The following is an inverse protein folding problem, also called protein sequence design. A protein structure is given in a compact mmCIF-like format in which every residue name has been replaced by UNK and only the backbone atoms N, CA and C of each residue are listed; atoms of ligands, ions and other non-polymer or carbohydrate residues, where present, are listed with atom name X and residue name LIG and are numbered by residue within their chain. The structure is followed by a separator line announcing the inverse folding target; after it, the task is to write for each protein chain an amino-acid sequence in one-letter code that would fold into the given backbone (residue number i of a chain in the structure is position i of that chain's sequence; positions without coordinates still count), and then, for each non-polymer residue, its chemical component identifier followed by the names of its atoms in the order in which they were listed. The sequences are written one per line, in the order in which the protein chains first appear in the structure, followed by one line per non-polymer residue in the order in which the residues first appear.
data_IF_866791649580
#
_entry.id   IF_866791649580
#
_cell.length_a   1.000
_cell.length_b   1.000
_cell.length_c   1.000
_cell.angle_alpha   90.00
_cell.angle_beta   90.00
_cell.angle_gamma   90.00
#
_symmetry.space_group_name_H-M   'P 1'
#
loop_
_entity.id
_entity.type
_entity.pdbx_description
1 polymer ?
#
# COMPACT_ATOMS: atom_id res chain seq x y z
N UNK A 1 20.35 1.70 30.12
CA UNK A 1 19.28 2.23 31.18
C UNK A 1 19.44 0.74 32.48
N UNK A 2 19.47 1.07 33.65
CA UNK A 2 19.39 0.00 34.81
C UNK A 2 18.27 -0.32 34.76
N UNK A 3 17.90 -1.69 34.65
CA UNK A 3 16.89 -2.72 35.01
C UNK A 3 15.89 -2.44 35.94
N UNK A 4 14.28 -2.09 36.28
CA UNK A 4 13.80 -1.99 37.31
C UNK A 4 14.35 -3.26 38.55
N UNK A 5 14.51 -3.85 38.23
CA UNK A 5 15.48 -5.03 38.77
C UNK A 5 16.15 -4.85 40.19
N UNK A 6 16.76 -4.03 39.99
CA UNK A 6 18.08 -2.89 40.25
C UNK A 6 17.35 -2.28 41.49
N UNK A 7 15.99 -1.72 41.63
CA UNK A 7 15.51 -1.26 42.52
C UNK A 7 14.25 -1.77 43.38
N UNK A 8 14.33 -3.20 43.85
CA UNK A 8 13.62 -3.91 44.36
C UNK A 8 14.59 -5.15 44.86
N UNK A 9 14.25 -5.81 46.07
CA UNK A 9 15.33 -7.01 46.54
C UNK A 9 14.01 -7.65 47.44
N UNK A 10 14.14 -9.28 47.05
CA UNK A 10 12.94 -9.86 48.10
C UNK A 10 11.63 -9.87 47.78
N UNK A 11 11.21 -9.38 46.68
CA UNK A 11 9.52 -8.87 46.39
C UNK A 11 9.40 -7.52 47.31
N UNK A 12 10.07 -6.46 47.69
CA UNK A 12 9.82 -5.28 48.52
C UNK A 12 10.83 -4.39 47.49
N UNK A 13 10.43 -3.36 47.13
CA UNK A 13 11.13 -1.67 46.65
C UNK A 13 12.14 -1.30 47.35
N UNK A 14 13.34 -1.13 46.83
CA UNK A 14 14.12 -0.29 47.51
C UNK A 14 14.08 1.29 47.80
N UNK A 15 13.38 1.56 48.47
CA UNK A 15 12.80 2.71 48.69
C UNK A 15 13.76 3.93 48.81
N UNK A 16 15.35 3.62 48.91
CA UNK A 16 16.40 4.42 49.42
C UNK A 16 17.24 4.71 47.66
N UNK A 17 17.04 3.92 46.80
CA UNK A 17 17.32 4.20 45.16
C UNK A 17 16.59 4.19 44.69
N UNK A 18 14.98 4.16 44.76
CA UNK A 18 14.04 4.97 43.88
C UNK A 18 14.10 6.47 44.39
N UNK A 19 14.23 7.10 45.60
CA UNK A 19 14.40 8.39 45.94
C UNK A 19 16.15 9.11 44.95
N UNK A 20 16.70 8.41 45.05
CA UNK A 20 17.80 8.85 44.18
C UNK A 20 17.36 9.80 42.92
N UNK A 21 16.54 9.19 42.25
CA UNK A 21 16.54 9.02 40.62
C UNK A 21 14.98 10.06 40.64
N UNK A 22 13.60 9.68 41.61
CA UNK A 22 12.35 9.91 41.26
C UNK A 22 11.91 10.87 42.89
N UNK A 23 11.62 12.00 42.06
CA UNK A 23 11.13 12.40 43.77
C UNK A 23 10.06 11.70 44.55
N UNK A 24 10.17 12.51 45.84
CA UNK A 24 9.01 11.54 46.45
C UNK A 24 7.93 11.10 46.55
N UNK A 25 6.83 12.15 45.66
CA UNK A 25 5.53 11.90 45.76
C UNK A 25 5.51 10.85 44.70
N UNK A 26 6.36 10.75 43.57
CA UNK A 26 6.00 9.69 42.36
C UNK A 26 6.84 8.08 43.66
N UNK A 27 7.21 8.63 44.08
CA UNK A 27 8.22 7.23 44.82
C UNK A 27 7.16 6.10 45.44
N UNK A 28 6.76 7.92 46.74
CA UNK A 28 5.97 6.75 47.07
C UNK A 28 4.41 5.74 46.69
N UNK A 29 3.76 6.22 45.05
CA UNK A 29 2.73 5.59 44.30
C UNK A 29 3.87 4.33 43.41
N UNK A 30 5.39 4.49 43.67
CA UNK A 30 5.69 3.35 43.00
C UNK A 30 6.04 2.03 43.90
N UNK A 31 6.17 2.73 45.20
CA UNK A 31 6.19 1.36 46.35
C UNK A 31 4.93 0.62 46.76
N UNK A 32 3.77 1.14 46.11
CA UNK A 32 2.23 0.58 45.99
C UNK A 32 2.59 -0.15 45.32
N UNK A 33 3.35 -0.18 44.34
CA UNK A 33 3.05 -1.69 42.79
C UNK A 33 3.47 -2.47 43.67
N UNK A 34 2.43 -3.68 43.13
CA UNK A 34 2.98 -5.00 44.00
C UNK A 34 4.10 -5.69 42.96
N UNK A 35 5.21 -6.47 43.25
CA UNK A 35 6.38 -6.62 42.43
C UNK A 35 5.77 -8.32 42.08
N UNK A 36 5.50 -8.45 40.65
CA UNK A 36 5.49 -9.94 40.33
C UNK A 36 6.82 -10.66 40.09
N UNK A 37 6.79 -11.40 41.37
CA UNK A 37 7.76 -12.39 41.19
C UNK A 37 8.05 -13.29 39.71
N UNK A 38 9.24 -13.54 38.76
CA UNK A 38 8.93 -13.97 38.09
C UNK A 38 9.20 -13.56 36.28
N UNK A 39 8.27 -12.33 35.95
CA UNK A 39 8.32 -12.03 35.09
C UNK A 39 9.78 -11.31 34.91
N UNK A 40 10.28 -11.06 33.46
CA UNK A 40 11.12 -10.00 33.40
C UNK A 40 10.47 -8.67 32.53
N UNK A 41 11.34 -7.69 33.06
CA UNK A 41 11.16 -6.18 33.07
C UNK A 41 10.76 -6.06 31.31
N UNK A 42 9.48 -5.68 31.37
CA UNK A 42 8.77 -4.90 30.34
C UNK A 42 8.57 -3.30 30.59
N UNK A 43 8.90 -2.68 29.27
CA UNK A 43 8.49 -1.19 29.26
C UNK A 43 6.71 -1.03 29.14
N UNK A 44 5.86 -0.40 29.50
CA UNK A 44 4.71 -0.92 29.36
C UNK A 44 4.13 1.02 28.94
N UNK A 45 3.52 1.19 27.69
CA UNK A 45 3.23 2.47 27.29
C UNK A 45 1.22 2.83 27.61
N UNK A 46 1.22 3.31 29.08
CA UNK A 46 -0.27 3.57 29.63
C UNK A 46 -1.36 4.08 28.55
N UNK A 47 -0.84 4.48 27.48
CA UNK A 47 -1.97 4.97 26.61
C UNK A 47 -2.50 4.01 25.88
N UNK A 48 -1.96 3.21 26.11
CA UNK A 48 -2.52 1.71 25.02
C UNK A 48 -3.04 0.55 25.82
N UNK A 49 -4.22 -0.27 25.52
CA UNK A 49 -4.63 -1.03 26.08
C UNK A 49 -4.01 -2.36 26.45
N UNK A 50 -3.03 -2.22 24.97
CA UNK A 50 -2.45 -3.34 24.87
C UNK A 50 -1.08 -3.09 26.06
N UNK A 51 -0.59 -2.15 26.65
CA UNK A 51 0.47 -1.73 26.90
C UNK A 51 1.67 -1.39 26.28
N UNK A 52 1.57 -1.95 24.69
CA UNK A 52 2.68 -1.80 23.89
C UNK A 52 2.74 -0.67 23.09
N UNK A 53 3.96 0.41 22.94
CA UNK A 53 4.09 1.10 22.20
C UNK A 53 3.81 1.72 20.60
N UNK A 54 3.33 2.78 20.27
CA UNK A 54 3.53 2.82 18.82
C UNK A 54 3.45 4.51 18.55
N UNK A 55 3.81 4.77 17.44
CA UNK A 55 4.07 6.24 17.44
C UNK A 55 2.41 7.28 17.23
N UNK A 56 2.00 5.76 16.55
CA UNK A 56 0.40 6.59 16.64
C UNK A 56 -0.64 6.36 18.22
N UNK A 57 -0.41 5.52 18.75
CA UNK A 57 -1.25 6.03 20.21
C UNK A 57 -0.10 7.16 21.07
N UNK A 58 0.92 7.39 20.82
CA UNK A 58 1.75 8.51 21.60
C UNK A 58 1.38 9.78 20.43
N UNK A 59 0.92 9.73 19.35
CA UNK A 59 0.63 10.83 18.83
C UNK A 59 -0.84 11.22 19.10
N UNK A 60 -1.94 10.22 19.48
CA UNK A 60 -3.12 10.79 19.55
C UNK A 60 -3.01 11.20 20.52
N UNK A 61 -2.03 10.46 21.79
CA UNK A 61 -2.43 11.05 22.82
C UNK A 61 -1.79 12.55 23.52
N UNK A 62 -0.71 13.04 22.47
CA UNK A 62 -0.29 14.48 22.66
C UNK A 62 -1.37 15.58 21.57
N UNK A 63 -2.16 14.91 20.33
CA UNK A 63 -2.44 15.67 19.40
C UNK A 63 -3.82 16.13 19.93
N UNK A 64 -4.22 17.76 19.66
CA UNK A 64 -5.40 17.85 19.59
C UNK A 64 -6.50 18.17 18.89
N UNK A 65 -7.60 16.94 18.64
CA UNK A 65 -7.99 17.03 17.53
C UNK A 65 -9.37 17.80 17.61
N UNK A 66 -8.79 18.45 16.07
CA UNK A 66 -9.93 19.26 15.74
C UNK A 66 -11.09 18.07 14.36
N UNK A 67 -11.99 18.65 14.83
CA UNK A 67 -13.00 18.18 14.54
C UNK A 67 -13.22 18.02 12.71
N UNK A 68 -13.09 16.71 12.32
CA UNK A 68 -13.21 16.25 10.90
C UNK A 68 -14.16 17.20 10.43
N UNK A 69 -13.48 17.92 9.21
CA UNK A 69 -13.91 18.76 7.99
C UNK A 69 -13.89 18.13 6.59
N UNK A 70 -14.86 17.75 6.14
CA UNK A 70 -15.08 17.26 5.12
C UNK A 70 -14.72 17.92 3.64
N UNK A 71 -14.14 19.36 3.70
CA UNK A 71 -13.24 19.68 2.39
C UNK A 71 -12.15 19.18 2.95
N UNK A 72 -11.45 19.28 4.30
CA UNK A 72 -9.99 18.88 4.39
C UNK A 72 -10.05 17.70 3.77
N UNK A 73 -11.12 16.38 4.00
CA UNK A 73 -10.89 15.06 3.72
C UNK A 73 -10.79 15.06 2.34
N UNK A 74 -11.58 15.80 1.06
CA UNK A 74 -11.07 15.84 0.29
C UNK A 74 -10.22 16.22 -0.18
N UNK A 75 -9.48 17.08 0.25
CA UNK A 75 -8.14 17.64 -0.05
C UNK A 75 -7.08 16.68 -0.47
N UNK A 76 -7.04 15.55 0.39
CA UNK A 76 -5.82 14.65 0.53
C UNK A 76 -6.63 13.87 -0.02
N UNK A 77 -8.19 13.51 -0.93
CA UNK A 77 -8.57 12.40 -1.98
C UNK A 77 -7.33 11.63 -2.81
N UNK A 78 -7.50 10.02 -2.75
CA UNK A 78 -6.82 9.11 -3.55
C UNK A 78 -6.56 9.69 -4.55
N UNK A 79 -7.30 10.26 -5.37
CA UNK A 79 -7.51 10.68 -6.53
C UNK A 79 -6.83 11.56 -7.03
N UNK A 80 -5.84 12.73 -5.97
CA UNK A 80 -5.50 13.62 -6.06
C UNK A 80 -3.69 13.15 -5.89
N UNK A 81 -2.75 13.57 -6.90
CA UNK A 81 -1.39 13.50 -6.88
C UNK A 81 -1.17 14.45 -5.43
N UNK A 82 -0.28 13.90 -4.58
CA UNK A 82 -0.04 14.51 -3.35
C UNK A 82 0.45 16.23 -3.57
N UNK A 83 1.00 16.21 -4.70
CA UNK A 83 1.49 17.73 -4.70
C UNK A 83 0.50 18.53 -5.09
N UNK A 84 -0.52 18.32 -5.75
CA UNK A 84 -2.10 18.79 -5.78
C UNK A 84 -2.93 19.35 -4.54
N UNK A 85 -2.36 17.84 -3.48
CA UNK A 85 -2.79 18.19 -2.20
C UNK A 85 -2.38 19.20 -1.28
N UNK A 86 -1.06 18.72 -1.55
CA UNK A 86 -0.24 19.93 -0.75
C UNK A 86 -0.66 21.52 -0.69
N UNK A 87 -0.73 21.31 -2.15
CA UNK A 87 -1.23 22.96 -2.82
C UNK A 87 -2.31 23.79 -2.47
N UNK A 88 -3.81 22.43 -2.10
CA UNK A 88 -4.82 23.01 -1.69
C UNK A 88 -4.58 23.10 -0.33
N UNK A 89 -4.65 22.37 0.26
CA UNK A 89 -4.07 22.65 1.80
C UNK A 89 -2.60 23.85 2.17
N UNK A 90 -2.11 24.51 0.98
CA UNK A 90 -1.36 25.47 1.47
C UNK A 90 -2.71 26.81 1.29
N UNK A 91 -3.30 26.68 -0.06
CA UNK A 91 -4.44 27.31 -0.99
C UNK A 91 -5.80 27.46 0.60
N UNK A 92 -5.91 26.84 1.55
CA UNK A 92 -6.89 26.50 2.34
C UNK A 92 -6.22 27.60 3.76
N UNK A 93 -5.18 27.15 3.52
CA UNK A 93 -4.13 27.83 4.92
C UNK A 93 -3.45 29.44 4.74
N UNK A 94 -4.45 30.10 3.20
CA UNK A 94 -3.62 31.17 3.00
C UNK A 94 -2.06 31.45 2.90
N UNK A 95 -1.61 30.49 2.46
CA UNK A 95 -0.17 30.43 2.30
C UNK A 95 0.69 30.23 1.26
N UNK A 96 -0.06 30.35 0.00
CA UNK A 96 0.31 30.43 -1.09
C UNK A 96 1.36 32.18 -1.35
N UNK A 97 1.99 31.69 -2.26
CA UNK A 97 3.17 33.07 -2.76
C UNK A 97 2.66 33.84 -3.68
N UNK A 98 1.52 34.59 -3.78
CA UNK A 98 0.90 35.47 -4.35
C UNK A 98 1.53 37.29 -4.33
N UNK A 99 1.45 38.24 -5.26
CA UNK A 99 1.97 39.00 -4.93
C UNK A 99 1.46 40.04 -3.61
N UNK A 100 0.38 39.96 -3.45
CA UNK A 100 -0.30 40.75 -2.28
C UNK A 100 0.03 40.02 -0.93
N UNK A 101 0.57 39.28 -0.85
CA UNK A 101 0.62 38.19 0.30
C UNK A 101 2.18 38.45 0.45
N UNK A 102 3.26 38.49 -1.08
CA UNK A 102 4.62 38.82 -0.60
C UNK A 102 4.98 40.02 -0.33
N UNK A 103 4.06 41.04 -0.86
CA UNK A 103 3.70 42.39 0.12
C UNK A 103 3.29 42.76 1.99
N UNK A 104 2.81 41.68 2.40
CA UNK A 104 2.51 41.66 3.72
C UNK A 104 3.90 41.25 4.25
N UNK A 105 5.19 40.48 3.58
CA UNK A 105 5.85 40.06 4.31
C UNK A 105 7.53 40.83 3.64
N UNK A 106 6.93 42.22 3.56
CA UNK A 106 8.31 43.43 3.59
C UNK A 106 8.51 43.29 2.12
N UNK A 107 7.96 42.36 1.01
CA UNK A 107 8.75 42.78 -0.64
C UNK A 107 8.18 43.69 -0.99
N UNK A 108 9.32 44.61 -1.66
CA UNK A 108 8.40 45.69 -2.55
C UNK A 108 8.37 45.35 -4.16
N UNK A 109 7.28 45.20 -4.27
CA UNK A 109 6.74 45.70 -5.70
C UNK A 109 5.47 45.63 -6.24
N UNK A 110 5.03 45.85 -7.39
CA UNK A 110 3.48 46.09 -7.79
C UNK A 110 2.85 45.08 -7.17
N UNK A 111 1.67 44.66 -7.56
CA UNK A 111 0.75 43.32 -7.30
C UNK A 111 -0.11 43.64 -8.32
N UNK A 112 0.12 42.50 -9.45
CA UNK A 112 -0.37 42.73 -10.89
C UNK A 112 -0.31 41.29 -11.55
N UNK A 113 -1.57 40.78 -11.47
CA UNK A 113 -2.06 39.79 -12.50
C UNK A 113 -1.22 40.29 -13.93
N UNK A 114 -0.53 38.79 -14.23
CA UNK A 114 0.14 39.01 -15.89
C UNK A 114 -1.20 39.09 -16.53
N UNK A 115 -2.08 38.65 -15.99
CA UNK A 115 -3.34 38.58 -17.39
C UNK A 115 -4.18 40.04 -17.63
N UNK A 116 -4.70 40.26 -16.62
CA UNK A 116 -5.14 41.62 -16.81
C UNK A 116 -4.84 42.65 -15.81
N UNK A 117 -3.68 43.05 -15.36
CA UNK A 117 -3.12 44.03 -14.67
C UNK A 117 -3.20 44.16 -13.18
N UNK A 118 -4.75 43.36 -12.90
CA UNK A 118 -5.29 43.82 -11.96
C UNK A 118 -4.30 43.22 -10.54
N UNK A 119 -4.69 43.67 -9.18
CA UNK A 119 -4.20 43.02 -7.83
C UNK A 119 -4.32 41.85 -7.88
N UNK A 120 -2.60 41.39 -7.36
CA UNK A 120 -2.81 39.81 -7.34
C UNK A 120 -2.88 39.19 -6.05
N UNK A 121 -4.28 39.16 -5.83
CA UNK A 121 -5.04 38.32 -4.70
C UNK A 121 -4.91 36.87 -4.97
N UNK A 122 -5.10 35.88 -3.52
CA UNK A 122 -5.72 34.47 -3.61
C UNK A 122 -6.92 34.43 -4.18
N UNK A 123 -8.05 35.43 -3.84
CA UNK A 123 -9.40 35.55 -4.04
C UNK A 123 -9.60 35.84 -5.79
N UNK A 124 -8.90 36.80 -6.37
CA UNK A 124 -8.87 37.37 -7.45
C UNK A 124 -8.21 35.95 -8.29
N UNK A 125 -7.08 35.43 -8.35
CA UNK A 125 -7.06 34.38 -8.51
C UNK A 125 -7.18 33.39 -9.31
N UNK A 126 -8.46 32.73 -7.93
CA UNK A 126 -9.05 31.76 -7.86
C UNK A 126 -10.25 31.73 -7.75
N UNK A 127 -10.65 32.85 -7.85
CA UNK A 127 -12.04 33.03 -7.68
C UNK A 127 -12.57 33.98 -8.92
N UNK A 128 -12.21 35.39 -8.25
CA UNK A 128 -13.07 36.20 -9.02
C UNK A 128 -12.28 36.80 -10.76
N UNK A 129 -11.14 36.13 -11.40
CA UNK A 129 -10.95 36.81 -12.77
C UNK A 129 -11.57 36.08 -13.55
N UNK A 130 -12.07 36.77 -14.51
CA UNK A 130 -12.82 36.39 -15.97
C UNK A 130 -12.31 34.89 -16.28
N UNK A 131 -10.70 34.72 -16.56
CA UNK A 131 -10.29 33.41 -17.06
C UNK A 131 -10.85 32.10 -15.55
N UNK A 132 -10.92 32.48 -14.80
CA UNK A 132 -11.67 31.64 -13.82
C UNK A 132 -12.82 31.23 -13.63
N UNK A 133 -13.63 32.42 -13.74
CA UNK A 133 -15.23 32.50 -13.82
C UNK A 133 -15.03 31.31 -15.09
N UNK A 134 -14.67 31.36 -16.27
CA UNK A 134 -15.26 31.14 -17.30
C UNK A 134 -14.85 29.68 -16.84
N UNK A 135 -13.62 29.34 -16.69
CA UNK A 135 -12.90 27.57 -16.56
C UNK A 135 -14.43 27.04 -15.16
N UNK A 136 -14.63 27.26 -14.47
CA UNK A 136 -15.62 27.20 -13.68
C UNK A 136 -17.11 26.73 -14.15
N UNK A 137 -17.76 27.76 -14.81
CA UNK A 137 -18.74 27.87 -15.60
C UNK A 137 -18.58 26.90 -16.58
N UNK A 138 -17.77 26.29 -17.17
CA UNK A 138 -17.47 25.19 -17.92
C UNK A 138 -17.44 23.70 -17.24
N UNK A 139 -16.60 23.62 -15.97
CA UNK A 139 -16.90 22.30 -15.29
C UNK A 139 -18.18 22.46 -14.70
N UNK A 140 -18.95 23.02 -13.97
CA UNK A 140 -20.09 23.19 -13.14
C UNK A 140 -21.11 22.80 -14.57
N UNK A 141 -21.16 23.10 -15.81
CA UNK A 141 -22.60 22.80 -16.46
C UNK A 141 -22.39 21.67 -16.92
N UNK A 142 -20.88 21.15 -16.69
CA UNK A 142 -20.99 19.44 -16.88
C UNK A 142 -22.02 18.96 -15.93
N UNK A 143 -21.47 19.23 -14.58
CA UNK A 143 -22.25 19.28 -13.56
C UNK A 143 -23.96 19.19 -13.34
N UNK A 144 -24.17 20.25 -13.92
CA UNK A 144 -25.64 21.15 -13.79
C UNK A 144 -25.78 21.55 -12.80
N UNK A 145 -24.38 22.27 -12.41
CA UNK A 145 -24.00 23.76 -10.68
C UNK A 145 -24.64 24.55 -11.42
N UNK A 146 -25.17 25.72 -10.75
CA UNK A 146 -25.44 26.75 -11.29
C UNK A 146 -24.48 27.43 -10.08
N UNK A 147 -23.11 28.06 -10.67
CA UNK A 147 -22.18 28.58 -9.45
C UNK A 147 -22.68 29.85 -9.14
N UNK A 148 -23.06 30.50 -7.97
CA UNK A 148 -22.82 31.77 -7.67
C UNK A 148 -21.05 31.90 -7.24
N UNK A 149 -20.02 31.99 -7.53
CA UNK A 149 -18.78 32.34 -7.13
C UNK A 149 -18.39 31.07 -6.79
N UNK A 150 -17.62 30.36 -6.84
CA UNK A 150 -16.63 29.12 -6.99
C UNK A 150 -15.11 29.13 -7.32
N UNK A 151 -14.45 28.77 -7.02
CA UNK A 151 -12.88 28.87 -7.36
C UNK A 151 -11.81 27.74 -7.42
N UNK A 152 -10.81 28.12 -8.67
CA UNK A 152 -10.14 26.63 -9.14
C UNK A 152 -8.85 26.65 -9.30
N UNK A 153 -8.45 25.70 -9.26
CA UNK A 153 -7.47 25.26 -8.11
C UNK A 153 -6.29 24.84 -9.37
N UNK A 154 -6.04 24.86 -11.06
CA UNK A 154 -5.67 24.02 -11.61
C UNK A 154 -4.94 25.84 -12.01
N UNK A 155 -4.88 27.09 -12.10
CA UNK A 155 -4.97 28.03 -12.20
C UNK A 155 -3.48 28.90 -12.06
N UNK A 156 -2.06 28.13 -10.79
CA UNK A 156 -1.19 28.15 -10.63
C UNK A 156 -0.01 27.45 -11.64
N UNK A 157 -0.47 26.44 -12.30
CA UNK A 157 0.70 26.23 -12.93
C UNK A 157 0.27 26.96 -14.44
N UNK A 158 -0.48 27.27 -15.30
CA UNK A 158 -0.70 28.13 -16.39
C UNK A 158 0.21 29.57 -16.01
N UNK A 159 -0.29 30.25 -14.57
CA UNK A 159 0.06 31.47 -14.19
C UNK A 159 1.62 31.20 -14.15
N UNK A 160 2.32 30.34 -13.64
CA UNK A 160 4.03 29.90 -13.43
C UNK A 160 4.45 30.00 -15.07
N UNK A 161 3.40 29.45 -16.16
CA UNK A 161 4.11 29.48 -17.50
C UNK A 161 3.61 30.48 -17.64
N UNK A 162 2.98 31.22 -17.50
CA UNK A 162 2.58 32.88 -18.10
C UNK A 162 3.97 33.74 -17.48
N UNK A 163 3.98 34.14 -16.14
CA UNK A 163 5.16 34.36 -15.92
C UNK A 163 6.78 33.99 -16.04
N UNK A 164 6.88 32.97 -16.17
CA UNK A 164 8.09 32.22 -16.25
C UNK A 164 8.88 31.76 -17.57
N UNK A 165 7.56 31.18 -18.79
CA UNK A 165 7.72 30.80 -19.95
C UNK A 165 6.72 31.38 -20.85
N UNK A 166 6.38 32.45 -20.76
CA UNK A 166 5.80 33.46 -21.93
C UNK A 166 4.98 32.84 -22.47
N UNK A 167 3.95 31.69 -21.79
CA UNK A 167 2.79 31.41 -22.26
C UNK A 167 1.39 32.25 -22.11
N UNK A 168 0.59 32.52 -23.15
CA UNK A 168 -0.53 33.16 -23.20
C UNK A 168 -1.53 32.79 -21.86
N UNK A 169 -2.03 33.58 -20.75
CA UNK A 169 -2.73 32.97 -20.08
C UNK A 169 -4.27 33.14 -20.11
N UNK A 170 -4.98 32.26 -20.83
CA UNK A 170 -6.19 31.82 -21.11
C UNK A 170 -7.70 30.63 -20.42
N UNK A 171 -8.52 31.12 -20.53
CA UNK A 171 -9.78 29.87 -20.06
C UNK A 171 -9.27 28.90 -20.72
N UNK A 172 -9.29 28.64 -21.90
CA UNK A 172 -9.02 27.45 -22.69
C UNK A 172 -8.18 26.73 -22.66
N UNK A 173 -6.89 27.64 -21.93
CA UNK A 173 -5.56 26.99 -21.84
C UNK A 173 -5.90 25.94 -20.67
N UNK A 174 -6.46 26.54 -19.52
CA UNK A 174 -7.15 26.09 -18.30
C UNK A 174 -7.42 24.63 -18.59
N UNK A 175 -8.91 24.66 -19.11
CA UNK A 175 -9.57 24.31 -19.01
C UNK A 175 -9.22 22.58 -20.24
N UNK A 176 -8.35 22.70 -21.22
CA UNK A 176 -7.60 21.84 -21.81
C UNK A 176 -6.56 21.19 -20.81
N UNK A 177 -5.88 21.65 -20.07
CA UNK A 177 -4.70 21.46 -19.08
C UNK A 177 -5.52 20.55 -18.02
N UNK A 178 -6.77 20.75 -17.36
CA UNK A 178 -7.40 19.74 -16.39
C UNK A 178 -7.96 18.97 -16.74
N UNK A 179 -8.06 18.91 -18.47
CA UNK A 179 -8.95 17.69 -19.19
C UNK A 179 -7.80 16.75 -19.54
N UNK A 180 -6.26 17.08 -19.69
CA UNK A 180 -5.20 16.66 -20.16
C UNK A 180 -5.27 15.48 -18.98
N UNK A 181 -4.90 16.27 -17.96
CA UNK A 181 -4.50 16.15 -16.37
C UNK A 181 -5.91 14.82 -16.14
N UNK A 182 -6.89 14.81 -16.44
CA UNK A 182 -7.87 13.86 -15.98
C UNK A 182 -8.03 12.46 -16.76
N UNK A 183 -7.56 12.87 -18.17
CA UNK A 183 -7.13 11.79 -19.11
C UNK A 183 -5.87 11.03 -18.90
N UNK A 184 -4.89 11.80 -18.52
CA UNK A 184 -3.72 11.01 -18.14
C UNK A 184 -4.14 9.87 -16.51
N UNK A 185 -5.03 10.25 -16.01
CA UNK A 185 -5.41 9.08 -14.68
C UNK A 185 -6.02 8.31 -14.89
N UNK A 186 -6.69 8.63 -16.31
CA UNK A 186 -7.52 8.00 -16.80
C UNK A 186 -6.58 7.03 -17.58
N UNK A 187 -5.84 6.58 -18.57
CA UNK A 187 -5.05 6.00 -18.57
C UNK A 187 -4.23 5.74 -18.10
N UNK A 188 -4.14 5.73 -16.57
CA UNK A 188 -2.97 5.27 -15.92
C UNK A 188 -3.91 4.65 -14.62
N UNK A 189 -5.06 4.23 -15.02
CA UNK A 189 -5.95 3.46 -14.12
C UNK A 189 -6.27 3.99 -12.92
N UNK A 190 -5.79 5.12 -12.48
CA UNK A 190 -6.21 6.07 -11.09
C UNK A 190 -7.52 6.45 -11.02
N UNK A 191 -8.06 6.75 -12.58
CA UNK A 191 -9.55 7.15 -12.31
C UNK A 191 -10.46 6.07 -12.63
N UNK A 192 -10.85 5.47 -11.23
CA UNK A 192 -12.01 4.56 -11.59
C UNK A 192 -13.02 4.62 -11.64
N UNK A 193 -14.06 3.95 -11.92
CA UNK A 193 -15.77 4.26 -12.05
C UNK A 193 -16.54 4.31 -10.55
N UNK A 194 -15.55 3.59 -9.49
CA UNK A 194 -16.13 3.89 -8.13
C UNK A 194 -15.93 4.91 -7.75
N UNK A 195 -15.04 6.20 -8.59
CA UNK A 195 -14.93 7.60 -7.96
C UNK A 195 -16.03 8.65 -8.83
N UNK A 196 -16.86 7.90 -9.51
CA UNK A 196 -18.04 8.55 -10.34
C UNK A 196 -19.16 7.79 -9.56
N UNK A 197 -19.21 7.18 -8.85
CA UNK A 197 -20.90 6.69 -8.07
C UNK A 197 -21.46 8.02 -8.38
N UNK A 198 -22.73 7.87 -8.73
CA UNK A 198 -23.57 8.78 -8.99
C UNK A 198 -23.60 9.26 -10.07
N UNK A 199 -22.98 9.72 -11.14
CA UNK A 199 -22.28 10.83 -11.70
C UNK A 199 -21.26 10.25 -12.87
N UNK A 200 -21.73 9.14 -13.53
CA UNK A 200 -21.25 7.96 -14.62
C UNK A 200 -21.70 8.97 -15.94
N UNK A 201 -22.88 9.53 -16.06
CA UNK A 201 -23.52 10.39 -17.06
C UNK A 201 -22.36 11.67 -17.90
N UNK A 202 -22.14 12.45 -16.47
CA UNK A 202 -20.97 13.00 -16.59
C UNK A 202 -19.32 12.46 -16.96
N UNK A 203 -19.10 11.76 -16.85
CA UNK A 203 -18.27 10.80 -16.50
C UNK A 203 -17.62 10.89 -18.37
N UNK A 204 -18.72 10.13 -18.73
CA UNK A 204 -19.51 10.03 -20.65
C UNK A 204 -19.24 11.04 -21.26
N UNK A 205 -19.75 12.35 -20.35
CA UNK A 205 -19.34 13.48 -21.12
C UNK A 205 -18.31 14.06 -21.35
N UNK A 206 -17.02 13.89 -20.09
CA UNK A 206 -16.06 14.20 -20.47
C UNK A 206 -15.08 13.29 -20.89
N UNK A 207 -15.74 12.19 -21.71
CA UNK A 207 -14.99 11.30 -22.72
C UNK A 207 -14.67 9.71 -21.54
N UNK A 208 -14.92 9.88 -20.52
CA UNK A 208 -14.42 8.78 -19.73
C UNK A 208 -15.38 7.38 -19.66
N UNK A 209 -15.20 6.25 -20.80
CA UNK A 209 -16.16 5.33 -20.38
C UNK A 209 -15.79 4.23 -19.84
N UNK A 210 -16.49 3.88 -18.68
CA UNK A 210 -16.25 3.33 -17.63
C UNK A 210 -17.25 1.95 -18.42
N UNK A 211 -16.36 0.99 -19.07
CA UNK A 211 -17.19 -0.64 -19.35
C UNK A 211 -17.78 -0.73 -18.24
N UNK A 212 -18.74 -1.31 -17.71
CA UNK A 212 -19.86 -2.32 -16.53
C UNK A 212 -19.30 -3.72 -16.68
N UNK A 213 -18.65 -3.52 -15.20
CA UNK A 213 -18.02 -5.12 -15.01
C UNK A 213 -19.16 -5.70 -15.04
N UNK A 214 -19.80 -6.63 -15.97
CA UNK A 214 -20.93 -7.58 -15.77
C UNK A 214 -20.15 -7.92 -14.45
N UNK A 215 -21.18 -8.37 -13.53
CA UNK A 215 -20.94 -9.37 -12.19
C UNK A 215 -20.06 -10.94 -12.83
N UNK A 216 -18.84 -10.93 -12.75
CA UNK A 216 -18.57 -12.25 -13.06
C UNK A 216 -19.70 -13.83 -12.66
N UNK A 217 -19.97 -14.49 -13.16
CA UNK A 217 -20.66 -15.71 -12.96
C UNK A 217 -19.83 -16.44 -11.66
N UNK A 218 -20.31 -16.92 -10.38
CA UNK A 218 -19.76 -17.78 -9.79
C UNK A 218 -18.80 -18.88 -10.10
N UNK A 219 -17.39 -19.05 -10.22
CA UNK A 219 -16.55 -20.01 -10.51
C UNK A 219 -16.37 -21.02 -9.84
N UNK A 220 -16.06 -22.47 -9.84
CA UNK A 220 -15.85 -23.30 -9.17
C UNK A 220 -14.21 -23.67 -9.70
N UNK A 221 -13.21 -23.38 -8.64
CA UNK A 221 -11.98 -23.54 -8.56
C UNK A 221 -11.57 -24.35 -7.71
N UNK A 222 -10.76 -25.39 -8.33
CA UNK A 222 -9.78 -26.59 -7.48
C UNK A 222 -8.58 -26.45 -7.97
N UNK A 223 -7.80 -27.23 -6.98
CA UNK A 223 -6.40 -27.56 -7.46
C UNK A 223 -6.53 -28.84 -7.94
N UNK A 224 -5.17 -28.72 -8.82
CA UNK A 224 -5.69 -30.16 -10.21
C UNK A 224 -3.99 -30.52 -9.91
N UNK A 225 -3.56 -31.59 -9.65
CA UNK A 225 -2.41 -32.47 -9.94
C UNK A 225 -1.56 -32.34 -11.13
N UNK A 226 -0.45 -32.37 -11.28
CA UNK A 226 0.12 -32.37 -12.27
C UNK A 226 0.09 -33.26 -13.02
N UNK A 227 0.89 -33.69 -14.43
CA UNK A 227 0.76 -34.88 -15.49
C UNK A 227 1.60 -35.63 -14.72
N UNK A 228 1.33 -37.05 -14.89
CA UNK A 228 1.98 -38.31 -14.22
C UNK A 228 3.84 -38.12 -14.72
N UNK A 229 4.36 -38.21 -14.00
CA UNK A 229 5.48 -37.83 -13.82
C UNK A 229 6.46 -36.43 -13.68
N UNK A 230 5.24 -35.48 -13.35
CA UNK A 230 5.35 -34.03 -13.55
C UNK A 230 5.47 -33.83 -11.78
N UNK A 231 6.23 -32.86 -11.28
CA UNK A 231 6.23 -32.40 -10.05
C UNK A 231 5.15 -31.19 -10.35
N UNK A 232 4.75 -30.95 -9.25
CA UNK A 232 4.31 -29.36 -9.17
C UNK A 232 4.56 -28.38 -7.95
N UNK A 233 4.93 -26.88 -8.40
CA UNK A 233 5.67 -26.39 -6.94
C UNK A 233 4.40 -25.23 -6.95
N UNK A 234 3.69 -24.77 -6.02
CA UNK A 234 2.58 -23.95 -5.61
C UNK A 234 3.43 -23.24 -4.44
N UNK A 235 3.48 -21.93 -5.13
CA UNK A 235 4.17 -20.91 -4.20
C UNK A 235 3.69 -19.48 -3.65
N UNK A 236 3.37 -19.14 -2.55
CA UNK A 236 2.92 -17.71 -2.39
C UNK A 236 3.82 -17.17 -1.36
N UNK A 237 3.59 -15.77 -1.44
CA UNK A 237 4.41 -14.81 -1.03
C UNK A 237 3.81 -13.79 -0.02
N UNK A 238 3.99 -13.60 0.90
CA UNK A 238 3.34 -12.59 2.05
C UNK A 238 4.59 -11.45 2.37
N UNK A 239 3.43 -10.14 2.88
CA UNK A 239 3.94 -8.84 3.50
C UNK A 239 3.24 -8.12 4.42
N UNK A 240 3.36 -7.52 5.53
CA UNK A 240 2.81 -6.92 6.51
C UNK A 240 3.39 -5.43 6.08
N UNK A 241 2.83 -4.48 4.99
CA UNK A 241 3.37 -3.45 4.85
C UNK A 241 3.65 -3.29 3.37
N UNK A 242 3.65 -2.72 2.60
CA UNK A 242 4.79 -2.45 1.42
C UNK A 242 6.05 -1.53 1.37
N UNK A 243 6.89 -1.51 1.94
CA UNK A 243 7.50 -2.19 2.47
C UNK A 243 6.95 -2.53 4.18
N UNK A 244 7.08 -3.59 4.05
CA UNK A 244 6.76 -4.28 5.59
C UNK A 244 7.41 -5.69 6.13
N UNK A 245 6.88 -6.35 6.86
CA UNK A 245 7.67 -7.41 7.61
C UNK A 245 7.34 -9.12 6.64
N UNK A 246 7.86 -9.38 5.67
CA UNK A 246 7.48 -10.58 4.38
C UNK A 246 8.52 -11.75 4.82
N UNK A 247 7.86 -12.34 3.58
CA UNK A 247 8.32 -13.80 3.45
C UNK A 247 7.55 -14.91 2.84
N UNK A 248 8.36 -15.95 1.80
CA UNK A 248 7.80 -16.83 0.99
C UNK A 248 7.65 -17.95 1.46
N UNK A 249 6.83 -18.61 0.55
CA UNK A 249 6.60 -20.06 1.37
C UNK A 249 6.12 -20.89 -0.18
N UNK A 250 6.79 -22.15 0.01
CA UNK A 250 5.74 -23.25 -1.14
C UNK A 250 5.98 -24.45 -0.98
N UNK A 251 5.15 -25.31 -1.78
CA UNK A 251 4.89 -26.77 -1.52
C UNK A 251 4.86 -27.52 -2.86
N UNK A 252 6.21 -28.64 -3.15
CA UNK A 252 6.36 -29.19 -4.24
C UNK A 252 5.59 -30.68 -3.99
N UNK A 253 4.91 -30.95 -4.59
CA UNK A 253 3.81 -31.97 -4.74
C UNK A 253 4.01 -32.96 -6.22
N UNK A 254 3.83 -34.47 -6.58
CA UNK A 254 3.60 -35.26 -7.03
C UNK A 254 2.20 -35.06 -8.07
N UNK A 255 2.21 -36.30 -8.84
CA UNK A 255 0.91 -35.94 -9.65
C UNK A 255 -0.12 -37.34 -8.81
N UNK A 256 0.03 -37.37 -7.55
CA UNK A 256 -0.66 -38.38 -6.72
C UNK A 256 -0.86 -37.38 -5.58
N UNK A 257 -0.75 -36.20 -5.34
CA UNK A 257 -0.62 -35.14 -4.41
C UNK A 257 -0.15 -35.58 -3.44
N UNK A 258 1.20 -36.68 -3.50
CA UNK A 258 2.11 -36.48 -2.24
C UNK A 258 2.85 -35.55 -2.39
N UNK A 259 2.97 -35.00 -0.90
CA UNK A 259 4.07 -33.94 -1.25
C UNK A 259 5.64 -34.62 -0.92
N UNK A 260 6.51 -33.66 -1.47
CA UNK A 260 7.91 -34.04 -1.18
C UNK A 260 8.45 -33.04 -0.51
N UNK A 261 8.25 -31.71 -1.10
CA UNK A 261 9.21 -30.59 -0.03
C UNK A 261 8.24 -29.83 0.39
N UNK A 262 8.23 -29.51 1.64
CA UNK A 262 7.67 -27.46 1.30
C UNK A 262 8.79 -26.91 2.09
N UNK A 263 8.57 -25.66 1.90
CA UNK A 263 9.73 -24.55 2.59
C UNK A 263 8.80 -23.21 2.66
N UNK A 264 9.47 -22.37 4.14
CA UNK A 264 9.17 -21.33 4.79
C UNK A 264 10.60 -20.04 4.60
N UNK A 265 10.23 -19.50 4.07
CA UNK A 265 11.63 -18.25 4.20
C UNK A 265 11.49 -16.85 4.69
N UNK A 266 11.66 -16.68 5.85
CA UNK A 266 11.59 -15.31 6.48
C UNK A 266 12.52 -14.37 5.65
N UNK A 267 11.73 -12.86 5.43
CA UNK A 267 12.60 -12.32 4.38
C UNK A 267 12.70 -10.78 5.67
N UNK A 268 12.71 -10.91 6.65
CA UNK A 268 12.46 -9.38 7.07
C UNK A 268 11.86 -8.83 6.60
N UNK A 269 12.41 -7.62 6.38
CA UNK A 269 11.37 -6.24 5.80
C UNK A 269 11.51 -6.54 4.03
N UNK A 270 10.55 -6.70 3.91
CA UNK A 270 10.32 -6.66 2.06
C UNK A 270 8.89 -6.24 1.24
N UNK A 271 8.78 -5.71 -0.02
CA UNK A 271 7.91 -5.72 -0.87
C UNK A 271 6.93 -7.13 -0.81
N UNK A 272 5.53 -7.11 -1.50
CA UNK A 272 5.02 -8.00 -1.64
C UNK A 272 5.58 -8.85 -3.39
N UNK A 273 5.92 -7.64 -3.87
CA UNK A 273 6.14 -8.63 -5.23
C UNK A 273 7.30 -9.21 -4.98
N UNK A 274 8.51 -8.54 -4.03
CA UNK A 274 9.76 -9.42 -3.44
C UNK A 274 9.85 -10.45 -2.97
N UNK A 275 8.46 -10.76 -2.32
CA UNK A 275 7.99 -11.72 -1.50
C UNK A 275 7.82 -13.38 -2.50
N UNK A 276 6.93 -12.75 -3.71
CA UNK A 276 6.25 -13.61 -4.68
C UNK A 276 7.15 -14.09 -4.96
N UNK A 277 8.43 -13.32 -5.63
CA UNK A 277 9.57 -13.99 -6.96
C UNK A 277 10.44 -14.63 -6.10
N UNK A 278 10.36 -14.32 -4.72
CA UNK A 278 11.32 -14.84 -3.87
C UNK A 278 11.17 -16.32 -3.37
N UNK A 279 9.53 -16.33 -3.27
CA UNK A 279 9.21 -17.69 -2.99
C UNK A 279 9.08 -18.64 -4.44
N UNK A 280 8.90 -18.19 -5.89
CA UNK A 280 9.19 -18.57 -7.00
C UNK A 280 10.77 -19.27 -6.78
N UNK A 281 12.11 -18.40 -6.42
CA UNK A 281 12.84 -18.69 -6.66
C UNK A 281 13.97 -19.46 -6.05
N UNK A 282 13.34 -19.49 -4.45
CA UNK A 282 13.98 -20.51 -3.75
C UNK A 282 13.27 -22.01 -3.72
N UNK A 283 11.86 -22.42 -3.98
CA UNK A 283 11.48 -23.31 -4.43
C UNK A 283 12.04 -24.23 -5.86
N UNK A 284 12.26 -23.48 -6.60
CA UNK A 284 12.31 -23.72 -8.17
C UNK A 284 14.47 -24.33 -7.99
N UNK A 285 15.02 -23.62 -7.25
CA UNK A 285 16.19 -23.98 -6.24
C UNK A 285 16.62 -25.35 -5.47
N UNK A 286 15.03 -25.75 -5.08
CA UNK A 286 15.22 -26.82 -3.89
C UNK A 286 14.65 -27.61 -5.00
N UNK A 287 13.87 -27.31 -5.87
CA UNK A 287 13.29 -28.64 -6.80
C UNK A 287 14.65 -28.64 -7.48
N UNK A 288 15.50 -28.17 -8.07
CA UNK A 288 17.05 -28.25 -8.50
C UNK A 288 17.60 -28.98 -7.71
N UNK A 289 18.08 -29.07 -6.51
CA UNK A 289 18.73 -29.72 -5.85
C UNK A 289 18.29 -30.92 -5.57
N UNK A 290 16.86 -31.59 -5.49
CA UNK A 290 16.28 -32.56 -4.87
C UNK A 290 15.82 -33.71 -6.68
N UNK A 291 16.34 -32.93 -7.70
CA UNK A 291 15.96 -33.58 -8.58
C UNK A 291 14.52 -33.84 -9.36
N UNK A 292 13.64 -32.51 -8.59
CA UNK A 292 12.35 -32.58 -8.91
C UNK A 292 11.88 -32.04 -10.29
N UNK A 293 12.11 -32.77 -11.33
CA UNK A 293 11.91 -32.36 -12.78
C UNK A 293 11.21 -33.59 -13.58
N UNK A 294 10.04 -32.38 -14.47
CA UNK A 294 9.95 -31.51 -14.48
C UNK A 294 8.75 -31.37 -13.86
N UNK A 295 9.11 -29.92 -14.03
CA UNK A 295 8.21 -28.85 -13.09
C UNK A 295 7.15 -28.17 -13.03
N UNK A 296 6.00 -27.65 -12.64
CA UNK A 296 4.72 -27.02 -13.01
C UNK A 296 4.84 -26.08 -11.75
N UNK A 297 5.08 -24.71 -12.42
CA UNK A 297 5.45 -23.58 -11.20
C UNK A 297 3.79 -22.43 -11.24
N UNK A 298 3.46 -22.90 -9.85
CA UNK A 298 1.83 -21.90 -10.09
C UNK A 298 1.85 -21.17 -8.94
N UNK A 299 1.48 -19.65 -9.23
CA UNK A 299 1.77 -18.12 -8.55
C UNK A 299 0.55 -17.70 -8.75
N UNK A 300 -0.13 -17.39 -7.65
CA UNK A 300 -1.38 -16.61 -7.98
C UNK A 300 -1.26 -15.24 -7.78
N UNK A 301 0.22 -14.66 -8.15
CA UNK A 301 0.33 -13.18 -8.24
C UNK A 301 0.35 -13.01 -9.74
N UNK A 302 -0.65 -11.86 -10.34
CA UNK A 302 -0.60 -11.78 -12.05
C UNK A 302 0.58 -11.05 -12.32
N UNK A 303 0.62 -10.06 -11.32
CA UNK A 303 2.06 -9.03 -11.34
C UNK A 303 3.27 -10.01 -11.85
N UNK A 304 3.45 -10.74 -10.85
CA UNK A 304 5.04 -11.75 -11.41
C UNK A 304 4.56 -12.90 -12.81
N UNK A 305 3.72 -13.17 -12.83
CA UNK A 305 3.47 -13.89 -14.26
C UNK A 305 3.87 -12.90 -15.37
N UNK A 306 3.69 -11.73 -15.12
CA UNK A 306 3.62 -10.56 -16.07
C UNK A 306 5.14 -10.02 -16.28
N UNK A 307 5.87 -10.10 -15.10
CA UNK A 307 7.21 -9.95 -14.79
C UNK A 307 7.85 -10.73 -15.29
N UNK A 308 7.71 -12.12 -15.30
CA UNK A 308 8.54 -13.32 -15.93
C UNK A 308 8.23 -13.48 -17.18
N UNK A 309 7.12 -12.91 -17.84
CA UNK A 309 6.81 -13.44 -19.27
C UNK A 309 7.68 -12.46 -20.19
N UNK A 310 7.82 -10.99 -19.43
CA UNK A 310 8.46 -9.60 -20.05
C UNK A 310 9.29 -9.77 -19.95
N UNK A 311 9.75 -10.63 -19.49
CA UNK A 311 11.55 -10.67 -18.96
C UNK A 311 12.00 -9.80 -18.43
N UNK A 312 11.02 -9.05 -17.75
CA UNK A 312 11.17 -7.32 -17.73
C UNK A 312 12.07 -6.50 -17.98
N UNK A 313 11.78 -5.33 -18.68
CA UNK A 313 13.15 -4.30 -18.11
C UNK A 313 11.51 -3.28 -16.66
N UNK A 314 11.91 -3.73 -15.87
CA UNK A 314 11.21 -3.87 -14.51
C UNK A 314 12.07 -3.07 -13.86
N UNK A 315 11.49 -2.54 -12.77
CA UNK A 315 12.34 -1.97 -11.27
C UNK A 315 13.63 -3.25 -10.80
N UNK A 316 14.58 -2.62 -11.02
CA UNK A 316 16.32 -2.39 -11.20
C UNK A 316 16.62 -3.93 -9.93
N UNK A 317 16.17 -3.77 -8.64
CA UNK A 317 15.45 -4.14 -7.46
C UNK A 317 15.29 -5.79 -7.50
N UNK A 318 14.59 -5.84 -8.51
CA UNK A 318 13.76 -7.47 -8.35
C UNK A 318 14.46 -8.22 -9.94
N UNK A 319 15.25 -7.25 -10.76
CA UNK A 319 15.54 -7.78 -11.83
C UNK A 319 16.81 -9.34 -12.02
N UNK A 320 17.33 -9.25 -11.04
CA UNK A 320 18.39 -10.20 -10.40
C UNK A 320 17.32 -11.64 -10.65
N UNK A 321 16.35 -11.51 -9.61
CA UNK A 321 15.77 -12.43 -9.32
C UNK A 321 14.52 -13.11 -10.76
N UNK A 322 14.64 -12.31 -10.96
CA UNK A 322 13.50 -12.84 -12.56
C UNK A 322 14.59 -13.42 -13.47
N UNK A 323 15.86 -12.72 -13.62
CA UNK A 323 17.15 -13.55 -14.50
C UNK A 323 17.30 -14.80 -13.67
N UNK A 324 17.92 -14.83 -12.22
CA UNK A 324 17.37 -16.59 -11.85
C UNK A 324 16.30 -17.51 -11.81
N UNK A 325 15.08 -17.03 -11.88
CA UNK A 325 13.93 -17.88 -12.35
C UNK A 325 14.50 -18.41 -13.36
N UNK A 326 14.17 -17.08 -14.50
CA UNK A 326 13.99 -17.56 -16.73
C UNK A 326 15.38 -18.80 -16.18
N UNK A 327 16.51 -19.08 -15.58
CA UNK A 327 17.68 -19.86 -15.84
C UNK A 327 17.12 -20.92 -15.09
N UNK A 328 16.27 -21.31 -13.77
CA UNK A 328 16.24 -21.80 -13.49
C UNK A 328 14.66 -22.86 -14.16
N UNK A 329 13.82 -21.87 -15.02
CA UNK A 329 12.78 -22.79 -16.01
C UNK A 329 13.38 -23.68 -16.87
N UNK A 330 14.73 -23.29 -17.43
CA UNK A 330 15.46 -24.12 -18.77
C UNK A 330 15.95 -25.39 -17.83
N UNK A 331 16.26 -25.47 -17.17
CA UNK A 331 17.20 -26.27 -16.23
C UNK A 331 16.40 -27.57 -15.66
N UNK A 332 15.22 -27.22 -15.00
CA UNK A 332 14.07 -27.71 -14.27
C UNK A 332 12.98 -28.34 -15.61
N UNK A 333 12.79 -27.79 -16.22
CA UNK A 333 12.00 -27.56 -17.94
C UNK A 333 10.38 -27.80 -17.15
N UNK A 334 10.88 -26.23 -17.00
CA UNK A 334 9.39 -25.69 -15.58
C UNK A 334 8.65 -25.00 -16.64
N UNK A 335 7.48 -25.19 -16.57
CA UNK A 335 6.47 -24.27 -17.08
C UNK A 335 5.81 -22.94 -15.63
N UNK A 336 5.81 -22.14 -15.84
CA UNK A 336 5.33 -21.27 -14.90
C UNK A 336 4.14 -20.62 -15.10
N UNK A 337 3.13 -21.08 -14.71
CA UNK A 337 1.23 -20.26 -14.69
C UNK A 337 0.83 -18.94 -13.65
N UNK A 338 -0.27 -18.97 -14.23
CA UNK A 338 -1.00 -18.28 -13.15
C UNK A 338 -2.34 -19.49 -12.41
N UNK A 339 -2.26 -18.97 -11.07
CA UNK A 339 -3.12 -19.87 -10.51
C UNK A 339 -4.69 -19.22 -9.87
N UNK A 340 -5.93 -19.44 -9.55
CA UNK A 340 -6.11 -18.61 -8.81
C UNK A 340 -5.80 -18.75 -7.17
N UNK A 341 -6.25 -17.95 -6.56
CA UNK A 341 -5.46 -18.11 -4.75
C UNK A 341 -6.81 -19.00 -4.30
N UNK A 342 -7.87 -19.36 -4.86
CA UNK A 342 -9.15 -20.51 -4.12
C UNK A 342 -8.26 -21.69 -4.28
N UNK A 343 -7.51 -22.01 -5.27
CA UNK A 343 -6.45 -23.31 -5.60
C UNK A 343 -5.41 -23.38 -5.28
N UNK A 344 -4.60 -22.36 -4.54
CA UNK A 344 -3.42 -22.18 -4.04
C UNK A 344 -3.58 -22.08 -2.50
N UNK A 345 -4.25 -22.63 -1.75
CA UNK A 345 -4.28 -22.53 -0.30
C UNK A 345 -3.36 -23.27 0.80
N UNK A 346 -2.90 -23.98 0.27
CA UNK A 346 -1.67 -24.76 1.03
C UNK A 346 -0.70 -23.95 0.72
N UNK A 347 -0.21 -23.25 -0.28
CA UNK A 347 1.17 -22.32 -0.55
C UNK A 347 0.63 -21.03 0.34
N UNK A 348 -0.17 -20.36 0.25
CA UNK A 348 -1.46 -19.08 1.64
C UNK A 348 -0.85 -19.27 2.71
N UNK A 349 -1.18 -20.58 3.08
CA UNK A 349 -1.10 -20.69 4.44
C UNK A 349 -0.18 -21.15 5.28
N UNK A 350 0.77 -21.48 4.33
CA UNK A 350 2.47 -21.85 4.67
C UNK A 350 3.09 -19.88 4.94
N UNK A 351 2.78 -19.57 3.79
CA UNK A 351 3.25 -17.88 3.53
C UNK A 351 2.80 -17.43 4.96
N UNK A 352 1.50 -17.33 5.39
CA UNK A 352 0.78 -16.45 6.65
C UNK A 352 2.08 -17.52 8.04
N UNK A 353 1.54 -18.65 8.26
CA UNK A 353 2.77 -19.16 9.37
C UNK A 353 4.12 -19.03 9.06
N UNK A 354 4.88 -18.18 7.62
CA UNK A 354 6.12 -17.92 7.91
C UNK A 354 6.42 -15.89 9.02
N UNK A 355 5.34 -15.72 9.36
CA UNK A 355 4.71 -14.58 9.85
C UNK A 355 5.67 -14.49 11.17
N UNK A 356 5.63 -15.90 11.90
CA UNK A 356 5.53 -16.54 13.38
C UNK A 356 7.20 -17.26 13.38
N UNK A 357 7.65 -16.78 11.87
CA UNK A 357 9.27 -17.76 12.25
C UNK A 357 10.52 -16.74 12.37
N UNK A 358 11.09 -17.28 13.02
CA UNK A 358 12.73 -16.15 12.83
C UNK A 358 13.39 -16.73 12.18
N UNK A 359 13.46 -17.80 11.35
CA UNK A 359 14.55 -19.14 10.41
C UNK A 359 13.82 -19.56 9.26
N UNK A 360 14.54 -19.87 8.44
CA UNK A 360 14.12 -20.68 7.03
C UNK A 360 13.65 -22.14 7.93
N UNK A 361 12.72 -22.32 7.05
CA UNK A 361 11.98 -23.77 7.66
C UNK A 361 12.22 -24.91 6.22
N UNK A 362 12.19 -26.02 5.96
CA UNK A 362 12.14 -27.02 5.08
C UNK A 362 11.87 -28.15 5.40
N UNK A 363 10.25 -28.54 5.08
CA UNK A 363 9.69 -29.40 6.11
C UNK A 363 9.26 -30.67 4.46
N UNK A 364 9.60 -32.04 5.56
CA UNK A 364 8.87 -33.13 4.73
C UNK A 364 7.57 -33.90 4.55
N UNK A 365 7.42 -34.70 3.87
CA UNK A 365 5.97 -35.57 4.33
C UNK A 365 5.51 -35.85 5.92
N UNK A 366 6.23 -36.51 6.50
CA UNK A 366 6.52 -36.56 8.38
C UNK A 366 5.66 -35.43 8.83
N UNK A 367 6.39 -34.26 8.34
CA UNK A 367 6.45 -32.79 9.12
C UNK A 367 5.18 -32.08 8.84
N UNK A 368 4.44 -32.58 8.02
CA UNK A 368 3.32 -31.61 7.59
C UNK A 368 1.88 -32.37 8.95
N UNK A 369 1.54 -31.53 9.48
CA UNK A 369 0.22 -31.96 10.68
C UNK A 369 -0.45 -30.51 10.21
N UNK A 370 -1.66 -30.93 11.12
CA UNK A 370 -2.62 -29.53 11.64
C UNK A 370 -3.28 -29.40 10.28
N UNK A 371 -3.75 -27.94 9.83
CA UNK A 371 -4.22 -27.28 8.92
C UNK A 371 -3.78 -27.74 7.54
N UNK A 372 -2.70 -27.58 7.54
CA UNK A 372 -2.02 -28.02 6.35
C UNK A 372 -2.19 -29.45 5.43
N UNK A 373 -2.22 -30.33 6.73
CA UNK A 373 -2.72 -32.06 6.08
C UNK A 373 -3.89 -31.71 5.91
N UNK A 374 -5.10 -31.00 6.48
CA UNK A 374 -6.29 -30.85 5.64
C UNK A 374 -6.49 -30.37 4.75
N UNK A 375 -5.63 -29.08 4.35
CA UNK A 375 -6.28 -28.62 3.03
C UNK A 375 -5.46 -29.63 2.14
N UNK A 376 -4.12 -29.91 2.07
CA UNK A 376 -3.56 -31.28 1.16
C UNK A 376 -4.89 -32.54 0.77
N UNK A 377 -5.78 -32.99 1.80
CA UNK A 377 -5.97 -34.24 1.81
C UNK A 377 -7.50 -33.73 0.68
N UNK A 378 -7.75 -32.42 0.88
CA UNK A 378 -9.04 -31.69 0.32
C UNK A 378 -8.78 -31.39 -1.02
N UNK A 379 -7.49 -30.90 -1.56
CA UNK A 379 -6.72 -31.06 -2.57
C UNK A 379 -6.86 -32.12 -3.57
N UNK A 380 -6.42 -33.00 -2.92
CA UNK A 380 -6.43 -34.37 -3.29
C UNK A 380 -7.32 -34.70 -3.28
N UNK A 381 -8.60 -35.02 -2.84
CA UNK A 381 -9.90 -35.35 -2.84
C UNK A 381 -10.90 -34.11 -4.73
N UNK A 382 -9.89 -33.76 -4.86
CA UNK A 382 -10.74 -32.56 -5.80
C UNK A 382 -12.00 -31.72 -5.37
N UNK A 383 -11.51 -31.45 -4.23
CA UNK A 383 -13.27 -31.00 -2.95
C UNK A 383 -13.35 -29.22 -3.42
N UNK A 384 -13.72 -28.72 -4.58
CA UNK A 384 -13.61 -27.14 -5.04
C UNK A 384 -14.44 -26.20 -4.22
N UNK A 385 -13.35 -24.66 -4.22
CA UNK A 385 -14.00 -23.56 -4.05
C UNK A 385 -14.63 -22.89 -4.70
N UNK A 386 -15.45 -22.29 -4.19
CA UNK A 386 -16.80 -20.75 -5.11
C UNK A 386 -15.81 -19.64 -4.66
N UNK A 387 -15.59 -19.28 -6.15
CA UNK A 387 -14.49 -18.09 -5.91
C UNK A 387 -16.03 -17.01 -6.62
N UNK A 388 -16.27 -16.05 -5.39
CA UNK A 388 -17.24 -15.07 -6.11
C UNK A 388 -16.80 -14.37 -7.22
N UNK A 389 -17.67 -13.76 -8.12
CA UNK A 389 -16.86 -12.87 -9.51
C UNK A 389 -16.69 -11.51 -9.07
#
# INVERSE_FOLDING_TARGET
MESVRYYWHEGDWNVPRILRIIPMPFAQTICQIPIAAGQGDKIVWTESSTGDFSMKSAWEAIRQASPRRQLLADVWHRSLQPTISVFLWRLFQDRIPVDARMRQKGFSFPSKCQCCEAEETVSYLFIESAAVQGVWQHFAAIFGLCLCDTGSLTHMTQRNAAKYHGVPFSTDGIILEVQRHLRTLYAAQTLMRTQWEGNLHQAAVMGFIFRQQVPRAPSIVRWHAPSPSWFKLNTDGFSLGNPGLAGAAGIIRDSAGHVHLAYQFALGTGTSVLAELTAVWQGMELALTHGLAPLVVEVDATIVISLLKSRASGKWEVQHLIMRIVCLQQLLVADVQYVFREANGAADHLAKETASLQLTEVLHHDDITGILRGILCLDRQGVPHLRRG
#
